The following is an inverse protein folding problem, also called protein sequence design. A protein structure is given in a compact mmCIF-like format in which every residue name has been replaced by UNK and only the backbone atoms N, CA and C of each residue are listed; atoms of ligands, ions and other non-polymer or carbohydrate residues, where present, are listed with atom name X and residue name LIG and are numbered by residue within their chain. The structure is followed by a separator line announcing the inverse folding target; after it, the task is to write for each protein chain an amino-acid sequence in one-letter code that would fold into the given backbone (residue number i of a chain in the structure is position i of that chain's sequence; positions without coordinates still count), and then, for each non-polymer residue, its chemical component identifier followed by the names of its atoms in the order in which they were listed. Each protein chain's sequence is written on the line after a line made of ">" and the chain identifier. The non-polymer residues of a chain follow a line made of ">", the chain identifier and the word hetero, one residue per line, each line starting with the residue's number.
data_IF_742087864725
#
_entry.id   IF_742087864725
#
_cell.length_a   1.000
_cell.length_b   1.000
_cell.length_c   1.000
_cell.angle_alpha   90.00
_cell.angle_beta   90.00
_cell.angle_gamma   90.00
#
_symmetry.space_group_name_H-M   'P 1'
#
loop_
_entity.id
_entity.type
_entity.pdbx_description
1 polymer ?
#
# COMPACT_ATOMS: atom_id res chain seq x y z
N UNK A 1 -7.25 37.20 -4.50
CA UNK A 1 -7.51 36.10 -3.29
C UNK A 1 -8.64 35.37 -3.91
N UNK A 2 -8.27 34.86 -4.77
CA UNK A 2 -9.61 33.48 -5.10
C UNK A 2 -8.65 32.34 -4.21
N UNK A 3 -9.68 31.87 -3.42
CA UNK A 3 -9.67 30.41 -2.89
C UNK A 3 -9.33 29.28 -4.03
N UNK A 4 -8.44 28.41 -3.39
CA UNK A 4 -8.09 27.21 -4.09
C UNK A 4 -9.50 26.24 -3.78
N UNK A 5 -10.11 25.25 -4.47
CA UNK A 5 -10.95 24.75 -4.37
C UNK A 5 -10.46 23.29 -3.48
N UNK A 6 -11.39 23.25 -1.91
CA UNK A 6 -10.47 22.30 -1.17
C UNK A 6 -11.38 20.69 -1.79
N UNK A 7 -10.33 20.06 -2.68
CA UNK A 7 -10.22 18.62 -2.71
C UNK A 7 -11.13 17.84 -1.63
N UNK A 8 -11.99 17.21 -1.74
CA UNK A 8 -12.84 16.46 -0.93
C UNK A 8 -11.91 15.38 -0.10
N UNK A 9 -11.82 15.54 1.22
CA UNK A 9 -10.81 14.21 1.81
C UNK A 9 -11.00 12.70 1.37
N UNK A 10 -11.97 12.75 0.62
CA UNK A 10 -12.17 11.10 0.22
C UNK A 10 -12.35 11.02 -1.53
N UNK A 11 -11.29 11.84 -1.82
CA UNK A 11 -10.78 11.31 -3.09
C UNK A 11 -9.84 10.18 -3.15
N UNK A 12 -10.32 8.79 -2.47
CA UNK A 12 -9.79 7.78 -1.99
C UNK A 12 -9.26 6.84 -3.38
N UNK A 13 -8.64 6.88 -4.00
CA UNK A 13 -8.00 5.41 -4.34
C UNK A 13 -8.95 4.21 -4.03
N UNK A 14 -9.58 3.98 -4.32
CA UNK A 14 -9.94 2.53 -4.26
C UNK A 14 -9.73 1.84 -4.32
N UNK A 15 -8.40 1.20 -4.31
CA UNK A 15 -7.56 0.07 -4.59
C UNK A 15 -8.82 -0.95 -4.64
N UNK A 16 -9.05 -1.96 -5.30
CA UNK A 16 -10.06 -2.95 -5.76
C UNK A 16 -9.80 -4.38 -4.58
N UNK A 17 -10.46 -3.77 -3.26
CA UNK A 17 -9.85 -5.01 -1.74
C UNK A 17 -10.08 -6.13 -2.33
N UNK A 18 -11.28 -6.37 -3.39
CA UNK A 18 -11.42 -7.94 -3.42
C UNK A 18 -10.22 -8.79 -3.73
N UNK A 19 -9.26 -8.37 -3.77
CA UNK A 19 -8.11 -9.14 -4.06
C UNK A 19 -7.06 -8.67 -2.88
N UNK A 20 -6.93 -8.23 -1.99
CA UNK A 20 -5.79 -7.88 -1.05
C UNK A 20 -6.06 -9.31 0.10
N UNK A 21 -4.54 -9.50 -0.10
CA UNK A 21 -4.53 -10.60 1.53
C UNK A 21 -4.89 -9.80 2.92
N UNK A 22 -5.11 -10.64 4.01
CA UNK A 22 -5.28 -9.97 5.05
C UNK A 22 -3.99 -9.12 5.38
N UNK A 23 -2.70 -9.57 5.32
CA UNK A 23 -1.20 -8.54 5.60
C UNK A 23 -1.26 -8.18 4.97
N UNK A 24 -2.29 -7.46 3.46
CA UNK A 24 -2.02 -6.25 2.58
C UNK A 24 -3.08 -5.53 3.32
N UNK A 25 -4.27 -6.04 3.08
CA UNK A 25 -4.84 -4.91 3.98
C UNK A 25 -4.23 -4.10 5.04
N UNK A 26 -3.58 -5.29 6.15
CA UNK A 26 -3.30 -4.58 7.10
C UNK A 26 -2.09 -3.99 7.58
N UNK A 27 -1.42 -3.41 5.74
CA UNK A 27 -0.28 -3.10 5.69
C UNK A 27 1.23 -3.67 5.88
N UNK A 28 0.97 -4.98 6.01
CA UNK A 28 2.02 -5.63 6.69
C UNK A 28 2.52 -6.53 5.26
N UNK A 29 1.91 -6.43 4.04
CA UNK A 29 2.97 -6.41 2.93
C UNK A 29 2.43 -6.07 2.12
N UNK A 30 3.52 -5.27 1.04
CA UNK A 30 3.46 -5.07 -0.26
C UNK A 30 1.85 -5.50 -1.08
N UNK A 31 1.01 -4.28 -1.40
CA UNK A 31 0.21 -4.60 -2.33
C UNK A 31 0.37 -5.05 -3.60
N UNK A 32 1.71 -4.81 -4.13
CA UNK A 32 2.58 -5.44 -5.58
C UNK A 32 2.84 -6.72 -5.69
N UNK A 33 3.80 -6.76 -5.03
CA UNK A 33 4.60 -7.79 -4.52
C UNK A 33 4.25 -9.32 -3.85
N UNK A 34 3.59 -8.31 -2.86
CA UNK A 34 3.48 -9.36 -1.68
C UNK A 34 4.57 -9.75 -0.68
N UNK A 35 5.30 -8.92 -1.00
CA UNK A 35 6.62 -8.78 0.05
C UNK A 35 6.19 -8.50 1.69
N UNK A 36 6.28 -9.58 1.98
CA UNK A 36 6.51 -9.67 3.98
C UNK A 36 7.46 -9.08 4.55
N UNK A 37 6.84 -7.22 4.85
CA UNK A 37 7.44 -6.85 5.59
C UNK A 37 8.17 -7.05 7.06
N UNK A 38 7.49 -7.98 7.40
CA UNK A 38 7.84 -8.53 8.82
C UNK A 38 9.01 -9.54 8.62
N UNK A 39 9.18 -10.32 7.62
CA UNK A 39 10.23 -11.11 7.17
C UNK A 39 11.22 -9.96 6.21
N UNK A 40 10.81 -9.02 5.52
CA UNK A 40 12.15 -8.00 4.65
C UNK A 40 11.80 -6.90 5.05
N UNK A 41 12.85 -6.15 5.34
CA UNK A 41 13.36 -4.67 5.50
C UNK A 41 13.64 -4.11 4.47
N UNK A 42 12.17 -3.77 3.77
CA UNK A 42 12.62 -2.84 2.69
C UNK A 42 11.80 -1.63 2.57
N UNK A 43 12.54 -0.37 2.67
CA UNK A 43 12.04 0.94 2.59
C UNK A 43 10.37 1.02 1.51
N UNK A 44 9.42 1.11 2.68
CA UNK A 44 8.13 1.46 2.33
C UNK A 44 7.40 2.75 1.78
N UNK A 45 6.35 3.02 1.06
CA UNK A 45 5.39 4.30 0.73
C UNK A 45 3.97 3.94 1.08
N UNK A 46 3.31 4.60 1.77
CA UNK A 46 2.03 4.39 2.31
C UNK A 46 1.17 5.18 0.49
N UNK A 47 0.31 4.29 0.01
CA UNK A 47 -0.68 4.65 -0.94
C UNK A 47 -1.99 5.09 -1.01
N UNK A 48 -2.79 4.52 0.41
CA UNK A 48 -4.21 4.89 0.07
C UNK A 48 -4.47 3.88 2.07
N UNK A 49 -5.60 3.48 1.77
CA UNK A 49 -6.38 2.95 2.85
C UNK A 49 -6.89 1.68 2.75
N UNK A 50 -6.81 0.96 3.36
CA UNK A 50 -8.15 -0.86 3.24
C UNK A 50 -9.51 -0.54 3.30
N UNK A 51 -10.25 -1.26 2.88
CA UNK A 51 -11.88 -1.08 3.27
C UNK A 51 -11.65 -0.95 5.08
N UNK A 52 -10.82 -1.73 5.83
CA UNK A 52 -11.08 -1.69 6.92
C UNK A 52 -10.37 -0.37 8.30
N UNK A 53 -9.70 0.41 6.99
CA UNK A 53 -9.23 2.18 7.23
C UNK A 53 -7.63 1.91 7.91
N UNK A 54 -7.16 0.35 7.80
CA UNK A 54 -5.35 0.90 7.93
C UNK A 54 -5.09 0.89 6.77
N UNK A 55 -3.96 1.56 7.19
CA UNK A 55 -2.76 2.59 5.95
C UNK A 55 -2.52 0.85 5.05
N UNK A 56 -2.45 0.80 3.77
CA UNK A 56 -1.78 0.02 2.91
C UNK A 56 -0.32 0.60 2.43
N UNK A 57 0.45 -0.11 2.08
CA UNK A 57 1.71 0.21 1.65
C UNK A 57 2.61 -0.77 0.32
N UNK A 58 3.28 0.60 -0.53
CA UNK A 58 4.18 -0.40 -1.54
C UNK A 58 5.56 -0.66 -1.41
N UNK A 59 6.34 -1.31 -1.89
CA UNK A 59 7.72 -0.72 -1.79
C UNK A 59 8.12 0.38 -2.71
N UNK A 60 9.01 1.03 -1.93
CA UNK A 60 9.76 2.61 -2.45
C UNK A 60 10.66 1.75 -3.89
N UNK A 61 11.07 1.15 -3.86
CA UNK A 61 12.26 -0.37 -4.23
C UNK A 61 11.27 -0.65 -5.68
N UNK A 62 11.64 -1.44 -7.08
CA UNK A 62 11.28 -2.06 -7.62
C UNK A 62 10.82 -3.71 -7.11
N UNK A 63 9.76 -3.74 -7.06
CA UNK A 63 9.23 -4.66 -6.55
C UNK A 63 10.15 -5.95 -7.39
N UNK A 64 11.12 -6.48 -6.87
CA UNK A 64 12.05 -7.52 -7.17
C UNK A 64 10.83 -8.80 -6.83
N UNK A 65 10.84 -10.05 -8.25
CA UNK A 65 10.16 -11.17 -7.95
C UNK A 65 10.69 -11.82 -6.93
N UNK A 66 9.82 -12.53 -6.22
CA UNK A 66 10.23 -13.45 -4.72
C UNK A 66 11.10 -14.26 -5.44
N UNK A 67 12.49 -14.11 -5.05
CA UNK A 67 13.84 -14.54 -5.76
C UNK A 67 14.99 -13.94 -5.13
N UNK A 68 15.54 -14.57 -3.33
CA UNK A 68 15.91 -13.67 -2.70
C UNK A 68 16.54 -14.59 -1.43
N UNK A 69 16.29 -16.04 -1.74
CA UNK A 69 17.00 -16.74 -0.79
C UNK A 69 17.44 -17.78 -1.67
N UNK A 70 19.12 -17.86 -1.48
CA UNK A 70 19.86 -18.51 -1.91
C UNK A 70 21.44 -18.41 -1.40
#
# INVERSE_FOLDING_TARGET
>A
MASHPATPPDAQVRVNLAHLSPAQADGLACVVCGADYLTVKVPHLPIGRSRTGSQIFVCSTTCLAPGGAA
#
